data_IF_908042386810
#
_entry.id   IF_908042386810
#
_cell.length_a   1.000
_cell.length_b   1.000
_cell.length_c   1.000
_cell.angle_alpha   90.00
_cell.angle_beta   90.00
_cell.angle_gamma   90.00
#
_symmetry.space_group_name_H-M   'P 1'
#
loop_
_entity.id
_entity.type
_entity.pdbx_description
1 polymer ?
#
# COMPACT_ATOMS: atom_id res chain seq x y z
N UNK A 1 15.24 -32.24 -9.75
CA UNK A 1 16.03 -31.40 -8.63
C UNK A 1 15.87 -29.97 -9.12
N UNK A 2 15.25 -29.12 -7.85
CA UNK A 2 15.27 -27.96 -7.87
C UNK A 2 16.42 -27.21 -8.01
N UNK A 3 16.73 -26.26 -9.34
CA UNK A 3 18.46 -25.50 -9.27
C UNK A 3 18.34 -24.52 -8.13
N UNK A 4 19.56 -25.02 -6.67
CA UNK A 4 19.97 -23.94 -5.87
C UNK A 4 20.02 -22.59 -6.06
N UNK A 5 19.15 -21.97 -5.16
CA UNK A 5 19.45 -20.07 -5.38
C UNK A 5 20.49 -19.84 -6.05
N UNK A 6 20.95 -18.96 -6.98
CA UNK A 6 21.91 -18.56 -7.93
C UNK A 6 22.17 -16.97 -7.12
N UNK A 7 23.06 -17.46 -6.66
CA UNK A 7 23.29 -15.93 -5.99
C UNK A 7 23.84 -15.14 -7.47
N UNK A 8 23.14 -13.48 -7.53
CA UNK A 8 23.62 -13.22 -8.41
C UNK A 8 24.87 -13.09 -9.16
N UNK A 9 25.88 -13.22 -10.17
CA UNK A 9 27.24 -12.66 -10.16
C UNK A 9 27.06 -11.23 -11.02
N UNK A 10 28.20 -10.61 -9.92
CA UNK A 10 28.75 -8.88 -10.50
C UNK A 10 27.90 -8.23 -9.44
N UNK A 11 27.99 -6.84 -9.27
CA UNK A 11 27.37 -5.77 -8.68
C UNK A 11 25.76 -5.81 -9.13
N UNK A 12 25.50 -5.03 -8.04
CA UNK A 12 24.13 -4.71 -8.08
C UNK A 12 23.73 -3.80 -9.47
N UNK A 13 22.74 -3.92 -10.14
CA UNK A 13 22.32 -2.90 -11.43
C UNK A 13 22.92 -1.22 -10.64
N UNK A 14 23.24 -0.45 -11.58
CA UNK A 14 23.30 0.66 -11.51
C UNK A 14 22.60 1.41 -10.88
N UNK A 15 21.27 1.50 -11.08
CA UNK A 15 19.72 2.19 -10.28
C UNK A 15 19.71 1.54 -8.94
N UNK A 16 20.12 0.25 -8.34
CA UNK A 16 20.17 -0.12 -7.06
C UNK A 16 21.32 1.03 -5.69
N UNK A 17 22.70 1.76 -6.50
CA UNK A 17 23.48 2.06 -6.05
C UNK A 17 23.71 3.43 -6.19
N UNK A 18 22.62 4.33 -6.02
CA UNK A 18 22.69 5.90 -6.55
C UNK A 18 24.05 6.40 -5.90
N UNK A 19 24.62 7.43 -6.20
CA UNK A 19 25.00 8.77 -6.37
C UNK A 19 24.91 9.23 -4.89
N UNK A 20 25.47 9.78 -3.88
CA UNK A 20 24.86 10.44 -3.00
C UNK A 20 24.24 11.67 -3.23
N UNK A 21 24.52 12.83 -4.60
CA UNK A 21 23.94 13.56 -5.11
C UNK A 21 22.72 13.01 -5.78
N UNK A 22 22.78 11.85 -6.39
CA UNK A 22 21.33 11.36 -7.40
C UNK A 22 20.61 11.04 -6.35
N UNK A 23 21.09 10.57 -5.14
CA UNK A 23 20.22 9.92 -4.00
C UNK A 23 19.12 11.25 -3.21
N UNK A 24 19.79 12.78 -3.30
CA UNK A 24 19.83 13.78 -2.84
C UNK A 24 18.52 14.33 -3.82
N UNK A 25 18.48 14.28 -4.81
CA UNK A 25 17.77 14.74 -5.80
C UNK A 25 16.57 14.11 -6.11
N UNK A 26 16.75 12.58 -5.79
CA UNK A 26 15.48 11.56 -6.04
C UNK A 26 14.12 12.06 -4.73
N UNK A 27 15.48 12.64 -3.19
CA UNK A 27 14.87 12.64 -2.38
C UNK A 27 13.52 14.17 -2.06
N UNK A 28 14.95 15.14 -2.69
CA UNK A 28 14.34 16.34 -3.00
C UNK A 28 12.79 16.41 -3.77
N UNK A 29 13.04 15.93 -5.07
CA UNK A 29 12.26 15.81 -5.97
C UNK A 29 10.31 14.88 -5.29
N UNK A 30 10.39 13.74 -4.44
CA UNK A 30 9.62 13.27 -3.84
C UNK A 30 9.19 14.43 -3.14
N UNK A 31 9.67 15.31 -2.33
CA UNK A 31 9.55 16.32 -1.16
C UNK A 31 8.87 17.26 -1.68
N UNK A 32 9.41 17.81 -2.67
CA UNK A 32 8.47 19.10 -3.81
C UNK A 32 7.58 18.76 -4.40
N UNK A 33 7.21 17.24 -4.92
CA UNK A 33 5.88 16.40 -5.20
C UNK A 33 4.74 16.25 -4.21
N UNK A 34 5.40 15.91 -2.94
CA UNK A 34 4.66 15.79 -1.70
C UNK A 34 3.88 17.11 -1.30
N UNK A 35 4.92 18.37 -1.24
CA UNK A 35 4.12 19.40 -1.11
C UNK A 35 2.98 20.04 -2.16
N UNK A 36 3.26 19.52 -3.24
CA UNK A 36 2.31 20.15 -4.17
C UNK A 36 1.24 19.36 -4.00
N UNK A 37 1.20 17.78 -4.10
CA UNK A 37 0.03 17.21 -2.88
C UNK A 37 -0.76 17.93 -1.97
N UNK A 38 -0.42 18.31 -1.38
CA UNK A 38 -0.52 18.99 -0.14
C UNK A 38 -1.31 20.50 -0.31
N UNK A 39 -0.56 21.10 -1.37
CA UNK A 39 -1.27 22.10 -1.34
C UNK A 39 -2.24 22.68 -2.13
N UNK A 40 -2.64 21.42 -2.91
CA UNK A 40 -3.89 21.23 -3.85
C UNK A 40 -4.84 20.66 -2.83
N UNK A 41 -4.39 19.87 -1.54
CA UNK A 41 -5.46 19.66 -0.63
C UNK A 41 -5.87 20.69 0.15
N UNK A 42 -4.54 22.03 0.57
CA UNK A 42 -5.42 22.81 1.20
C UNK A 42 -5.92 24.31 0.94
N UNK A 43 -5.86 24.44 -0.58
CA UNK A 43 -6.47 25.23 -1.80
C UNK A 43 -7.87 25.49 -1.34
N UNK A 44 -8.52 24.28 -1.50
CA UNK A 44 -9.72 23.57 -0.90
C UNK A 44 -10.96 23.68 -0.11
N UNK A 45 -10.00 23.90 1.37
CA UNK A 45 -10.41 23.80 2.89
C UNK A 45 -10.48 25.03 2.79
N UNK A 46 -9.52 25.87 2.30
CA UNK A 46 -9.86 27.74 2.39
C UNK A 46 -11.28 28.14 1.41
N UNK A 47 -11.31 27.41 -0.27
CA UNK A 47 -12.42 27.55 -0.76
C UNK A 47 -14.08 27.54 -0.45
N UNK A 48 -13.99 26.72 0.72
CA UNK A 48 -15.18 25.71 0.81
C UNK A 48 -15.70 26.60 2.17
N UNK A 49 -14.66 27.57 2.65
CA UNK A 49 -14.97 28.15 4.33
C UNK A 49 -15.49 29.65 3.97
N UNK A 50 -15.62 30.08 2.57
CA UNK A 50 -16.29 31.06 2.14
C UNK A 50 -17.27 31.15 1.12
N UNK A 51 -18.08 31.18 1.20
CA UNK A 51 -19.06 31.48 0.32
C UNK A 51 -19.48 32.58 -0.30
N UNK A 52 -18.64 33.55 -0.58
CA UNK A 52 -18.81 34.85 -1.05
C UNK A 52 -17.81 35.82 -1.84
N UNK A 53 -16.91 35.08 -2.49
CA UNK A 53 -16.33 36.07 -4.16
C UNK A 53 -16.36 35.23 -4.98
N UNK A 54 -17.58 34.94 -5.89
CA UNK A 54 -17.63 34.91 -7.21
C UNK A 54 -17.31 36.50 -8.04
N UNK A 55 -15.93 36.49 -8.24
CA UNK A 55 -15.26 37.56 -8.97
C UNK A 55 -15.04 37.42 -10.43
N UNK A 56 -15.64 37.02 -11.40
CA UNK A 56 -15.17 36.78 -13.02
C UNK A 56 -13.56 36.58 -13.31
N UNK A 57 -13.15 35.41 -14.11
CA UNK A 57 -12.50 35.31 -14.57
C UNK A 57 -12.67 34.20 -15.53
N UNK A 58 -13.87 33.98 -16.35
CA UNK A 58 -13.70 33.54 -17.65
C UNK A 58 -12.04 33.19 -18.82
N UNK A 59 -11.44 32.24 -18.70
CA UNK A 59 -10.45 32.14 -19.93
C UNK A 59 -8.89 31.37 -19.00
N UNK A 60 -9.30 30.11 -19.19
CA UNK A 60 -8.24 29.09 -19.21
C UNK A 60 -8.58 27.87 -19.74
N UNK A 61 -8.97 27.36 -20.45
CA UNK A 61 -8.47 25.93 -20.97
C UNK A 61 -8.09 25.19 -20.06
N UNK A 62 -9.16 24.04 -19.44
CA UNK A 62 -9.09 22.62 -19.33
C UNK A 62 -7.58 22.30 -18.78
N UNK A 63 -6.90 22.59 -17.30
CA UNK A 63 -6.23 21.33 -16.85
C UNK A 63 -7.58 21.44 -15.12
N UNK A 64 -8.33 20.63 -15.29
CA UNK A 64 -9.34 19.93 -14.23
C UNK A 64 -8.85 18.65 -13.46
N UNK A 65 -7.62 18.08 -14.21
CA UNK A 65 -7.04 16.67 -13.81
C UNK A 65 -6.37 16.83 -12.66
N UNK A 66 -5.55 17.62 -12.20
CA UNK A 66 -5.27 17.42 -11.44
C UNK A 66 -5.83 17.49 -9.45
N UNK A 67 -7.02 18.64 -9.74
CA UNK A 67 -7.26 19.00 -8.91
C UNK A 67 -8.15 18.19 -8.43
N UNK A 68 -9.17 16.92 -8.60
CA UNK A 68 -9.84 16.14 -8.10
C UNK A 68 -9.02 14.81 -7.93
N UNK A 69 -7.48 14.63 -7.89
CA UNK A 69 -6.89 13.30 -7.85
C UNK A 69 -6.73 13.01 -6.23
N UNK A 70 -6.62 14.36 -5.57
CA UNK A 70 -5.52 14.42 -4.47
C UNK A 70 -6.86 15.02 -3.31
N UNK A 71 -8.19 14.80 -3.69
CA UNK A 71 -9.16 14.87 -2.86
C UNK A 71 -9.57 14.21 -1.68
N UNK A 72 -10.12 14.84 -0.70
CA UNK A 72 -10.11 13.88 1.04
C UNK A 72 -10.91 14.67 1.41
N UNK A 73 -12.09 15.41 0.28
CA UNK A 73 -13.59 15.49 1.26
C UNK A 73 -14.13 14.59 1.94
N UNK A 74 -14.22 13.44 1.83
CA UNK A 74 -15.09 12.43 2.90
C UNK A 74 -14.39 12.01 3.93
N UNK A 75 -13.12 11.70 4.17
CA UNK A 75 -12.25 11.50 5.01
C UNK A 75 -11.84 13.17 6.08
N UNK A 76 -11.84 13.91 5.42
CA UNK A 76 -11.87 15.10 6.25
C UNK A 76 -13.46 16.02 6.74
N UNK A 77 -14.59 15.65 6.51
CA UNK A 77 -15.76 15.71 6.57
C UNK A 77 -15.79 16.01 8.23
N UNK A 78 -16.55 16.75 8.74
CA UNK A 78 -16.49 17.00 10.31
C UNK A 78 -16.55 15.57 10.95
N UNK A 79 -17.88 15.03 10.39
CA UNK A 79 -18.22 13.81 10.90
C UNK A 79 -17.31 12.81 10.76
N UNK A 80 -16.34 12.75 10.00
CA UNK A 80 -15.30 11.85 9.83
C UNK A 80 -14.22 11.52 10.46
N UNK A 81 -13.90 13.59 11.10
CA UNK A 81 -12.46 13.37 11.78
C UNK A 81 -11.71 12.68 13.03
N UNK A 82 -13.04 11.87 13.04
CA UNK A 82 -12.50 11.46 14.47
C UNK A 82 -12.35 9.58 14.35
N UNK A 83 -12.76 9.41 12.73
CA UNK A 83 -12.09 7.90 12.64
C UNK A 83 -10.74 8.28 11.72
N UNK A 84 -9.56 9.43 11.74
CA UNK A 84 -8.50 9.71 11.52
C UNK A 84 -7.60 9.92 12.65
N UNK A 85 -6.70 8.56 12.60
CA UNK A 85 -5.72 8.54 13.73
C UNK A 85 -4.85 9.82 14.06
N UNK A 86 -4.75 11.12 12.67
CA UNK A 86 -4.00 11.73 12.10
C UNK A 86 -4.21 12.59 11.50
N UNK A 87 -4.59 13.77 11.98
CA UNK A 87 -5.58 14.50 11.05
C UNK A 87 -5.14 15.22 9.99
N UNK A 88 -3.68 15.21 9.28
CA UNK A 88 -2.99 15.75 8.60
C UNK A 88 -2.75 14.21 7.15
N UNK A 89 -3.23 13.13 7.81
CA UNK A 89 -2.82 11.76 7.04
C UNK A 89 -4.55 11.08 6.88
N UNK A 90 -5.26 11.59 5.47
CA UNK A 90 -6.36 11.28 4.96
C UNK A 90 -6.22 10.61 3.59
N UNK A 91 -6.90 9.05 3.58
CA UNK A 91 -7.25 8.50 2.21
C UNK A 91 -7.96 9.40 0.88
N UNK A 92 -7.19 9.23 0.14
CA UNK A 92 -7.91 9.79 -0.55
C UNK A 92 -9.16 9.39 -1.52
N UNK A 93 -9.98 10.34 -2.09
CA UNK A 93 -11.38 9.68 -1.91
C UNK A 93 -11.74 8.66 -2.93
N UNK A 94 -10.89 8.79 -4.43
CA UNK A 94 -10.69 8.14 -5.25
C UNK A 94 -10.08 6.92 -4.86
N UNK A 95 -9.07 6.70 -4.19
CA UNK A 95 -8.68 5.22 -3.98
C UNK A 95 -8.91 4.55 -2.48
N UNK A 96 -9.30 5.46 -1.72
CA UNK A 96 -9.78 5.32 -0.69
C UNK A 96 -10.89 3.67 -0.95
N UNK A 97 -10.51 2.66 0.37
CA UNK A 97 -11.47 1.66 0.53
C UNK A 97 -13.04 2.23 0.58
N UNK A 98 -13.81 1.33 -0.16
CA UNK A 98 -15.69 1.48 0.30
C UNK A 98 -15.50 0.77 1.18
N UNK A 99 -15.94 0.92 2.49
CA UNK A 99 -16.66 -0.75 3.37
C UNK A 99 -17.90 -1.07 2.69
N UNK A 100 -17.90 -2.23 3.24
CA UNK A 100 -19.02 -3.06 2.38
C UNK A 100 -20.37 -3.05 3.50
N UNK A 101 -20.09 -2.75 4.95
CA UNK A 101 -21.12 -2.41 5.47
C UNK A 101 -21.27 -1.22 5.92
N UNK A 102 -22.45 -0.95 6.75
CA UNK A 102 -22.20 0.57 7.11
C UNK A 102 -21.50 0.83 8.20
N UNK A 103 -20.78 2.04 8.78
CA UNK A 103 -19.73 2.39 9.51
C UNK A 103 -20.06 3.58 9.75
N UNK A 104 -21.02 4.22 9.73
CA UNK A 104 -21.78 5.23 9.99
C UNK A 104 -23.40 5.89 10.61
N UNK A 105 -23.92 6.04 11.54
CA UNK A 105 -25.14 6.47 11.34
C UNK A 105 -25.68 7.32 10.12
N UNK A 106 -27.22 6.65 9.75
CA UNK A 106 -27.95 7.21 8.62
C UNK A 106 -27.41 8.77 8.35
N UNK A 107 -27.10 8.78 6.66
CA UNK A 107 -27.09 10.01 6.05
C UNK A 107 -25.56 10.50 5.95
N UNK A 108 -24.81 9.61 6.43
CA UNK A 108 -23.25 9.75 6.10
C UNK A 108 -22.30 8.81 5.39
N UNK A 109 -21.38 9.60 4.15
CA UNK A 109 -20.49 8.71 3.34
C UNK A 109 -19.72 7.30 4.74
N UNK A 110 -19.53 6.40 4.05
CA UNK A 110 -18.66 5.26 4.52
C UNK A 110 -17.44 5.87 4.47
N UNK A 111 -16.68 5.49 5.56
CA UNK A 111 -15.34 5.79 5.79
C UNK A 111 -14.86 4.95 6.48
N UNK A 112 -13.55 4.28 6.07
CA UNK A 112 -12.61 3.69 6.62
C UNK A 112 -11.31 4.84 6.12
N UNK A 113 -10.27 4.79 6.79
CA UNK A 113 -9.11 5.30 6.59
C UNK A 113 -8.30 4.62 6.14
N UNK A 114 -8.43 3.86 4.73
CA UNK A 114 -7.06 2.56 3.99
C UNK A 114 -7.74 3.36 2.67
N UNK A 115 -6.70 2.78 1.46
CA UNK A 115 -6.44 3.46 0.23
C UNK A 115 -6.12 1.26 -0.52
N UNK A 116 -7.45 1.62 -1.63
CA UNK A 116 -6.42 0.38 -2.42
C UNK A 116 -5.86 1.04 -3.05
N UNK A 117 -4.30 0.04 -3.47
CA UNK A 117 -3.20 0.84 -4.12
C UNK A 117 -2.99 -0.75 -5.08
N UNK A 118 -2.47 -0.14 -6.15
CA UNK A 118 -1.62 -1.04 -6.78
C UNK A 118 -0.34 -0.56 -7.06
N UNK A 119 0.37 -1.96 -7.44
CA UNK A 119 1.86 -1.54 -7.81
C UNK A 119 2.09 -0.88 -9.15
N UNK A 120 2.75 0.17 -9.02
CA UNK A 120 3.25 0.93 -10.51
C UNK A 120 3.45 0.33 -11.52
N UNK A 121 3.47 0.86 -13.14
CA UNK A 121 4.20 0.47 -14.37
C UNK A 121 5.33 1.14 -14.03
N UNK A 122 6.67 -0.08 -14.02
CA UNK A 122 8.45 0.22 -14.35
C UNK A 122 8.33 0.50 -15.88
N UNK A 123 7.53 0.14 -16.64
CA UNK A 123 7.88 0.11 -18.10
C UNK A 123 7.95 -1.22 -18.14
N UNK A 124 7.54 -2.08 -18.15
CA UNK A 124 7.77 -3.65 -17.79
C UNK A 124 6.41 -4.26 -18.13
N UNK A 125 5.61 -5.07 -18.90
CA UNK A 125 4.49 -5.53 -19.29
C UNK A 125 4.40 -6.52 -17.66
N UNK A 126 2.56 -6.46 -17.91
CA UNK A 126 2.05 -7.40 -16.73
C UNK A 126 2.72 -8.88 -16.81
N UNK A 127 3.12 -9.51 -18.09
CA UNK A 127 3.51 -10.78 -18.31
C UNK A 127 4.87 -10.98 -17.85
N UNK A 128 5.61 -10.37 -17.59
CA UNK A 128 6.94 -9.49 -16.97
C UNK A 128 6.72 -9.58 -15.50
N UNK A 129 6.59 -8.59 -15.24
CA UNK A 129 6.22 -8.22 -13.72
C UNK A 129 4.80 -7.96 -13.16
N UNK A 130 4.10 -9.10 -12.66
CA UNK A 130 3.05 -8.93 -12.26
C UNK A 130 2.41 -7.99 -11.34
N UNK A 131 1.94 -6.77 -11.61
CA UNK A 131 1.94 -6.11 -10.62
C UNK A 131 0.73 -6.57 -9.80
N UNK A 132 0.78 -6.22 -8.54
CA UNK A 132 -0.04 -7.03 -6.90
C UNK A 132 -1.22 -5.79 -6.74
N UNK A 133 -1.90 -5.48 -5.93
CA UNK A 133 -3.08 -5.25 -5.68
C UNK A 133 -2.66 -5.04 -4.07
N UNK A 134 -2.96 -3.81 -2.89
CA UNK A 134 -2.55 -3.72 -1.27
C UNK A 134 -3.95 -2.80 -1.32
N UNK A 135 -4.16 -3.24 0.28
CA UNK A 135 -4.78 -2.58 0.99
C UNK A 135 -3.95 -1.63 1.73
N UNK A 136 -3.58 -0.02 1.51
CA UNK A 136 -2.85 0.34 2.49
C UNK A 136 -3.43 1.36 3.50
N UNK A 137 -3.55 0.71 5.04
CA UNK A 137 -4.57 1.11 6.30
C UNK A 137 -3.81 2.10 7.03
N UNK A 138 -4.29 2.98 8.10
CA UNK A 138 -3.96 2.94 9.66
C UNK A 138 -3.76 2.26 10.29
N UNK A 139 -3.40 2.28 11.36
CA UNK A 139 -3.72 1.14 12.29
C UNK A 139 -5.23 1.49 13.33
N UNK A 140 -6.17 0.03 13.44
CA UNK A 140 -7.28 0.66 14.12
C UNK A 140 -7.15 1.63 15.41
N UNK A 141 -8.21 2.30 15.47
CA UNK A 141 -8.76 3.45 16.94
C UNK A 141 -9.68 2.48 17.00
N UNK A 142 -10.18 3.00 18.67
CA UNK A 142 -11.28 2.32 19.40
C UNK A 142 -12.23 2.76 18.54
N UNK A 143 -12.94 3.85 18.25
CA UNK A 143 -14.39 3.54 17.28
C UNK A 143 -14.08 3.19 15.92
N UNK A 144 -13.03 2.34 15.27
CA UNK A 144 -12.42 1.98 13.66
C UNK A 144 -12.53 0.25 13.47
N UNK A 145 -12.94 -0.12 14.87
CA UNK A 145 -12.22 -1.58 14.69
C UNK A 145 -13.36 -2.51 14.17
N UNK A 146 -14.24 -1.75 14.05
CA UNK A 146 -15.50 -2.68 13.05
C UNK A 146 -15.24 -2.28 11.97
N UNK A 147 -15.06 -1.01 11.30
CA UNK A 147 -14.86 -0.10 9.96
C UNK A 147 -13.49 -1.39 9.53
N UNK A 148 -12.85 -1.24 10.00
CA UNK A 148 -10.93 -1.86 9.80
C UNK A 148 -11.27 -3.69 9.11
N UNK A 149 -11.77 -4.15 10.00
CA UNK A 149 -12.44 -5.92 9.74
C UNK A 149 -13.60 -6.03 9.02
N UNK A 150 -14.27 -5.19 8.72
CA UNK A 150 -15.33 -5.12 7.48
C UNK A 150 -14.62 -5.08 6.50
N UNK A 151 -13.49 -4.56 6.17
CA UNK A 151 -13.17 -4.71 5.04
C UNK A 151 -12.37 -5.82 3.77
N UNK A 152 -12.53 -6.98 5.61
CA UNK A 152 -12.56 -8.65 5.01
C UNK A 152 -13.51 -9.48 4.52
N UNK A 153 -14.54 -8.42 4.87
CA UNK A 153 -15.92 -9.55 4.33
C UNK A 153 -16.53 -8.97 2.88
N UNK A 154 -15.99 -8.46 2.06
CA UNK A 154 -16.11 -8.23 0.46
C UNK A 154 -14.72 -7.83 -0.21
N UNK A 155 -14.66 -8.35 -1.51
CA UNK A 155 -13.89 -7.76 -2.25
C UNK A 155 -13.17 -6.19 -2.15
N UNK A 156 -12.25 -5.99 -1.71
CA UNK A 156 -11.64 -4.52 -1.70
C UNK A 156 -12.13 -3.75 -2.91
N UNK A 157 -12.39 -2.35 -3.28
CA UNK A 157 -12.53 -1.73 -4.21
C UNK A 157 -12.92 -0.08 -3.65
N UNK A 158 -12.36 0.53 -4.66
CA UNK A 158 -12.36 2.06 -4.48
C UNK A 158 -13.21 2.41 -5.80
N UNK A 159 -13.72 3.95 -5.86
CA UNK A 159 -13.96 4.88 -6.88
C UNK A 159 -13.50 4.31 -7.77
N UNK A 160 -12.40 4.94 -7.76
CA UNK A 160 -11.79 4.63 -9.02
C UNK A 160 -11.26 3.55 -9.52
N UNK A 161 -11.39 2.31 -8.63
CA UNK A 161 -10.84 1.10 -9.28
C UNK A 161 -12.21 0.91 -10.01
N UNK A 162 -13.69 1.39 -9.29
CA UNK A 162 -14.99 0.83 -10.16
C UNK A 162 -15.32 1.66 -11.76
N UNK A 163 -14.32 2.97 -11.96
CA UNK A 163 -14.21 3.68 -13.26
C UNK A 163 -13.17 2.80 -14.18
N UNK A 164 -12.43 1.45 -13.77
CA UNK A 164 -11.40 1.58 -14.43
C UNK A 164 -11.57 0.32 -15.92
N UNK A 165 -13.01 0.46 -15.88
CA UNK A 165 -13.06 -0.67 -17.00
C UNK A 165 -12.24 -1.55 -17.78
N UNK A 166 -11.71 -2.70 -18.08
CA UNK A 166 -11.34 -2.30 -19.10
C UNK A 166 -12.07 -2.29 -20.85
N UNK A 167 -10.50 -1.10 -21.85
CA UNK A 167 -11.59 -1.29 -23.41
C UNK A 167 -11.71 -2.43 -24.01
N UNK A 168 -11.42 -4.03 -23.56
CA UNK A 168 -11.79 -5.11 -24.17
C UNK A 168 -13.10 -6.08 -23.27
N UNK A 169 -13.69 -5.76 -22.19
CA UNK A 169 -14.51 -6.22 -21.54
C UNK A 169 -15.84 -6.13 -22.44
N UNK A 170 -16.63 -7.44 -22.25
CA UNK A 170 -17.87 -7.45 -23.06
C UNK A 170 -18.87 -6.28 -22.42
N UNK A 171 -19.93 -5.45 -23.62
CA UNK A 171 -20.35 -4.69 -23.18
C UNK A 171 -21.60 -4.16 -22.70
N UNK A 172 -21.69 -5.12 -21.33
CA UNK A 172 -23.17 -5.68 -20.53
C UNK A 172 -22.85 -5.22 -19.11
N UNK A 173 -21.71 -4.94 -18.89
CA UNK A 173 -21.42 -4.51 -17.54
C UNK A 173 -20.90 -3.27 -16.89
N UNK A 174 -19.64 -2.97 -17.87
CA UNK A 174 -18.83 -1.57 -17.74
C UNK A 174 -18.39 -1.31 -16.87
N UNK A 175 -17.54 -2.33 -15.63
CA UNK A 175 -17.35 -2.48 -14.75
C UNK A 175 -15.89 -3.82 -14.80
N UNK A 176 -15.05 -3.16 -13.90
CA UNK A 176 -13.64 -4.44 -13.92
C UNK A 176 -13.91 -5.37 -12.74
N UNK A 177 -13.31 -6.79 -13.48
CA UNK A 177 -13.48 -7.55 -12.44
C UNK A 177 -13.11 -7.45 -11.08
N UNK A 178 -14.71 -8.11 -9.66
CA UNK A 178 -14.13 -8.15 -8.62
C UNK A 178 -12.60 -8.36 -8.57
N UNK A 179 -12.00 -7.71 -7.84
CA UNK A 179 -10.62 -8.54 -7.21
C UNK A 179 -11.15 -9.67 -6.01
N UNK A 180 -10.33 -10.27 -5.60
CA UNK A 180 -10.33 -11.54 -4.96
C UNK A 180 -10.50 -10.85 -3.38
N UNK A 181 -10.68 -11.70 -2.04
CA UNK A 181 -11.21 -11.34 -0.28
C UNK A 181 -9.61 -11.46 -0.13
N UNK A 182 -9.44 -10.23 0.48
CA UNK A 182 -8.07 -10.25 1.61
C UNK A 182 -8.27 -11.31 2.00
N UNK A 183 -7.22 -12.21 2.19
CA UNK A 183 -7.03 -13.57 3.00
C UNK A 183 -5.93 -12.54 4.17
N UNK A 184 -4.85 -12.04 3.99
CA UNK A 184 -3.77 -11.73 4.81
C UNK A 184 -3.61 -10.25 5.33
N UNK A 185 -3.46 -9.87 6.32
CA UNK A 185 -2.69 -8.81 7.21
C UNK A 185 -1.74 -8.71 7.66
N UNK A 186 -1.07 -7.45 7.39
CA UNK A 186 0.23 -7.51 7.37
C UNK A 186 0.61 -6.40 8.25
N UNK A 187 1.01 -6.40 10.06
CA UNK A 187 0.93 -5.68 10.48
C UNK A 187 2.68 -4.88 10.91
N UNK A 188 3.12 -3.96 10.30
CA UNK A 188 4.55 -3.49 10.80
C UNK A 188 4.85 -2.56 11.27
N UNK A 189 4.18 -2.52 12.90
CA UNK A 189 3.77 -1.81 14.41
C UNK A 189 3.69 -2.75 15.34
N UNK A 190 4.30 -2.66 16.92
CA UNK A 190 3.36 -3.10 17.88
C UNK A 190 2.78 -2.19 18.55
N UNK A 191 1.20 -2.68 19.01
CA UNK A 191 0.40 -2.02 19.77
C UNK A 191 0.75 -0.72 20.60
N UNK A 192 2.39 -0.73 21.28
CA UNK A 192 2.82 0.48 22.00
C UNK A 192 3.94 0.39 21.57
N UNK A 193 4.66 1.87 21.28
CA UNK A 193 6.24 2.23 20.92
C UNK A 193 6.71 3.41 21.99
N UNK A 194 7.85 3.24 22.95
CA UNK A 194 8.15 3.66 23.82
C UNK A 194 6.27 4.39 24.37
N UNK A 195 5.82 5.44 24.61
CA UNK A 195 5.11 5.83 25.33
C UNK A 195 3.75 6.08 24.50
N UNK A 196 3.28 5.62 23.42
CA UNK A 196 2.50 6.24 22.24
C UNK A 196 1.95 4.64 22.18
N UNK A 197 0.81 4.87 22.09
CA UNK A 197 -0.62 3.85 21.34
C UNK A 197 -0.19 4.26 19.68
N UNK A 198 0.32 2.84 19.30
CA UNK A 198 0.33 2.91 17.72
C UNK A 198 -0.51 2.19 16.92
N UNK A 199 -1.12 1.23 17.71
CA UNK A 199 -1.91 0.60 17.20
C UNK A 199 -3.34 0.10 18.54
N UNK A 200 -4.84 -0.05 18.35
CA UNK A 200 -5.33 -0.30 19.01
C UNK A 200 -5.83 -2.12 18.86
N UNK A 201 -5.93 -3.03 19.73
CA UNK A 201 -5.96 -4.22 19.45
C UNK A 201 -7.22 -3.99 18.63
N UNK A 202 -7.83 -5.20 17.74
CA UNK A 202 -8.65 -5.53 16.72
C UNK A 202 -9.19 -6.84 16.67
N UNK A 203 -8.54 -7.52 17.57
CA UNK A 203 -8.86 -9.19 17.69
C UNK A 203 -8.77 -9.80 19.35
N UNK A 204 -9.24 -10.54 19.80
CA UNK A 204 -9.00 -11.15 20.99
C UNK A 204 -7.74 -11.61 21.25
N UNK A 205 -6.78 -10.97 22.55
CA UNK A 205 -5.36 -11.85 23.02
C UNK A 205 -5.57 -13.07 23.31
N UNK A 206 -6.20 -13.74 23.40
CA UNK A 206 -6.46 -14.73 24.05
C UNK A 206 -7.50 -16.10 22.69
N UNK A 207 -6.45 -16.93 22.22
CA UNK A 207 -7.24 -18.50 21.50
C UNK A 207 -8.48 -18.86 22.03
N UNK A 208 -9.55 -19.02 21.40
CA UNK A 208 -10.92 -19.52 21.16
C UNK A 208 -11.75 -18.48 21.54
N UNK A 209 -11.25 -17.11 21.94
CA UNK A 209 -12.06 -15.98 22.43
C UNK A 209 -12.20 -15.38 20.80
N UNK A 210 -13.73 -15.16 20.88
CA UNK A 210 -14.48 -14.38 20.27
C UNK A 210 -15.07 -12.71 20.76
N UNK A 211 -14.94 -12.18 19.77
CA UNK A 211 -15.14 -10.26 19.99
C UNK A 211 -16.41 -10.04 18.63
N UNK A 212 -17.05 -9.57 19.47
CA UNK A 212 -18.17 -9.13 18.77
C UNK A 212 -18.52 -7.24 18.69
N UNK A 213 -18.51 -7.21 17.46
CA UNK A 213 -18.76 -5.59 17.20
C UNK A 213 -19.47 -5.09 16.33
N UNK A 214 -20.23 -4.77 17.36
CA UNK A 214 -21.34 -3.72 16.49
C UNK A 214 -21.21 -2.65 15.53
N UNK A 215 -21.35 -2.32 14.64
CA UNK A 215 -21.37 -1.13 14.01
C UNK A 215 -21.68 0.12 14.57
N UNK A 216 -21.56 1.15 14.61
CA UNK A 216 -21.67 2.45 14.66
C UNK A 216 -23.30 3.29 14.49
N UNK A 217 -23.77 2.35 13.29
CA UNK A 217 -24.89 2.78 12.54
C UNK A 217 -26.49 2.12 13.55
N UNK A 218 -25.34 0.99 14.23
CA UNK A 218 -26.91 0.83 14.95
C UNK A 218 -27.90 -0.75 14.15
N UNK A 219 -27.23 -0.60 13.02
CA UNK A 219 -28.32 -0.86 12.09
C UNK A 219 -28.08 -2.96 12.69
N UNK A 220 -29.28 -3.61 12.62
CA UNK A 220 -28.88 -4.97 12.72
C UNK A 220 -28.52 -5.59 11.61
N UNK A 221 -27.34 -6.71 11.64
CA UNK A 221 -26.94 -7.50 10.45
C UNK A 221 -25.48 -6.45 9.84
N UNK A 222 -25.72 -5.40 10.76
CA UNK A 222 -24.11 -4.62 10.42
C UNK A 222 -22.94 -5.26 11.02
N UNK A 223 -23.14 -5.86 11.94
CA UNK A 223 -21.96 -6.13 13.16
C UNK A 223 -21.06 -6.87 12.33
N UNK A 224 -19.76 -7.41 12.91
CA UNK A 224 -19.22 -7.76 12.74
C UNK A 224 -18.05 -8.74 13.96
N UNK A 225 -17.83 -10.16 13.37
CA UNK A 225 -17.38 -10.68 14.68
C UNK A 225 -15.86 -11.15 14.40
N UNK A 226 -14.94 -11.24 15.42
CA UNK A 226 -13.37 -12.32 14.84
C UNK A 226 -13.41 -12.80 15.98
N UNK A 227 -12.85 -14.25 15.89
CA UNK A 227 -12.22 -15.43 17.13
C UNK A 227 -10.72 -15.12 16.52
N UNK A 228 -9.85 -15.48 17.65
CA UNK A 228 -8.52 -15.85 17.50
C UNK A 228 -8.38 -17.44 17.35
N UNK A 229 -7.82 -17.98 16.21
CA UNK A 229 -7.84 -20.12 16.20
C UNK A 229 -6.78 -19.99 16.58
N UNK A 230 -5.64 -19.51 16.26
CA UNK A 230 -4.72 -19.76 16.97
C UNK A 230 -3.27 -18.62 16.54
N UNK A 231 -2.19 -18.88 17.41
CA UNK A 231 -1.37 -17.74 17.91
C UNK A 231 -0.04 -18.30 17.78
N UNK A 232 0.91 -17.87 17.45
CA UNK A 232 2.40 -18.51 16.83
C UNK A 232 2.97 -17.11 16.85
N UNK A 233 4.61 -17.34 17.65
CA UNK A 233 5.70 -16.61 17.49
C UNK A 233 6.88 -17.10 16.79
N UNK A 234 7.66 -16.85 15.85
CA UNK A 234 8.52 -17.58 14.95
C UNK A 234 9.44 -16.37 13.68
N UNK A 235 10.76 -16.39 14.22
CA UNK A 235 11.43 -15.62 12.94
C UNK A 235 11.18 -14.25 12.82
N UNK A 236 10.81 -13.39 13.78
CA UNK A 236 10.93 -12.52 13.91
C UNK A 236 9.42 -11.88 13.66
N UNK A 237 8.33 -12.90 13.31
CA UNK A 237 6.86 -12.31 13.23
C UNK A 237 6.09 -12.80 14.24
N UNK A 238 4.79 -12.27 14.38
CA UNK A 238 3.85 -13.01 15.17
C UNK A 238 2.62 -13.28 14.48
N UNK A 239 2.25 -14.60 14.38
CA UNK A 239 1.18 -14.74 13.34
C UNK A 239 -0.27 -15.25 13.92
N UNK A 240 -1.26 -14.95 13.53
CA UNK A 240 -2.41 -14.99 14.24
C UNK A 240 -3.58 -15.95 13.52
N UNK A 241 -4.10 -16.85 13.38
CA UNK A 241 -5.14 -17.24 11.83
C UNK A 241 -6.22 -16.78 13.02
N UNK A 242 -6.96 -15.68 12.07
CA UNK A 242 -8.56 -15.35 12.98
C UNK A 242 -9.37 -16.00 11.82
N UNK A 243 -10.59 -16.21 12.10
CA UNK A 243 -12.15 -16.07 11.16
C UNK A 243 -12.41 -15.06 11.64
N UNK A 244 -12.90 -14.59 11.07
CA UNK A 244 -14.32 -13.03 11.09
C UNK A 244 -15.37 -13.70 10.19
N UNK A 245 -16.52 -13.53 11.08
CA UNK A 245 -18.16 -12.74 9.74
C UNK A 245 -18.29 -12.28 10.07
N UNK A 246 -20.01 -11.82 9.33
CA UNK A 246 -20.51 -10.96 9.79
C UNK A 246 -21.58 -11.45 10.90
N UNK A 247 -21.96 -10.51 11.60
CA UNK A 247 -23.31 -10.71 12.12
C UNK A 247 -24.73 -11.49 11.54
N UNK A 248 -24.69 -12.48 12.16
CA UNK A 248 -25.58 -13.50 11.60
C UNK A 248 -25.21 -14.73 10.85
N UNK A 249 -24.13 -15.04 10.35
CA UNK A 249 -23.38 -15.54 9.74
C UNK A 249 -22.15 -16.76 10.98
N UNK A 250 -22.51 -17.64 11.29
CA UNK A 250 -21.77 -18.67 12.36
C UNK A 250 -20.68 -19.24 11.26
N UNK A 251 -20.21 -19.17 10.06
CA UNK A 251 -19.10 -20.15 9.78
C UNK A 251 -17.90 -19.14 9.57
N UNK A 252 -17.90 -17.60 8.82
CA UNK A 252 -17.21 -16.80 8.74
C UNK A 252 -16.23 -16.96 7.99
N UNK A 253 -15.17 -16.52 7.84
CA UNK A 253 -14.22 -16.69 7.05
C UNK A 253 -12.58 -16.61 7.70
N UNK A 254 -11.42 -17.99 6.97
CA UNK A 254 -9.83 -17.74 7.60
C UNK A 254 -9.52 -16.06 7.43
N UNK A 255 -8.71 -15.78 7.76
CA UNK A 255 -8.22 -15.07 7.80
C UNK A 255 -6.51 -15.12 8.28
N UNK A 256 -5.11 -14.99 7.81
CA UNK A 256 -4.25 -14.24 8.04
C UNK A 256 -3.67 -13.23 9.02
N UNK A 257 -2.88 -13.15 9.84
CA UNK A 257 -2.86 -12.16 10.41
C UNK A 257 -0.78 -12.36 10.79
N UNK A 258 -0.09 -11.34 10.29
CA UNK A 258 1.03 -11.63 10.57
C UNK A 258 1.32 -10.24 10.85
N UNK A 259 2.25 -10.19 12.38
CA UNK A 259 3.13 -8.68 12.87
C UNK A 259 4.56 -8.99 12.87
N UNK A 260 5.00 -7.93 11.56
CA UNK A 260 6.54 -8.03 11.81
C UNK A 260 6.94 -7.20 13.41
N UNK A 261 7.53 -7.89 13.88
CA UNK A 261 8.76 -7.81 15.21
C UNK A 261 10.06 -6.85 14.95
N UNK A 262 10.58 -7.07 14.00
CA UNK A 262 11.93 -6.43 13.43
C UNK A 262 12.03 -5.25 12.93
N UNK A 263 11.18 -4.48 13.05
CA UNK A 263 10.38 -2.99 13.03
C UNK A 263 10.40 -2.37 14.17
N UNK A 264 11.76 -1.33 15.06
CA UNK A 264 11.11 -0.89 16.47
C UNK A 264 11.33 0.47 15.74
N UNK A 265 10.87 1.37 16.98
CA UNK A 265 10.65 3.27 16.63
C UNK A 265 10.37 3.86 15.28
N UNK A 266 10.81 5.08 15.51
CA UNK A 266 10.55 5.89 14.36
C UNK A 266 11.59 6.24 13.46
N UNK A 267 11.84 4.91 12.44
CA UNK A 267 13.32 5.39 11.82
C UNK A 267 12.68 4.08 10.69
N UNK A 268 14.04 3.42 10.55
CA UNK A 268 13.92 2.60 9.41
C UNK A 268 14.27 1.19 9.96
N UNK A 269 13.61 -0.08 8.94
CA UNK A 269 14.23 -1.51 9.71
C UNK A 269 15.30 -1.66 10.08
N UNK A 270 15.42 -2.56 10.99
CA UNK A 270 16.39 -2.92 11.99
C UNK A 270 17.88 -4.10 10.35
N UNK A 271 17.07 -4.55 10.04
CA UNK A 271 17.93 -5.50 9.09
C UNK A 271 17.42 -5.63 7.69
N UNK A 272 17.77 -5.05 6.62
CA UNK A 272 17.16 -5.26 5.30
C UNK A 272 16.54 -6.40 4.92
N UNK A 273 17.92 -7.58 5.24
CA UNK A 273 17.94 -8.79 4.88
C UNK A 273 16.69 -9.82 5.57
N UNK A 274 16.44 -9.11 7.20
CA UNK A 274 15.29 -9.76 7.78
C UNK A 274 13.74 -9.23 7.12
N UNK A 275 14.16 -8.49 6.67
CA UNK A 275 12.57 -7.48 5.67
C UNK A 275 12.50 -8.23 4.64
N UNK A 276 13.67 -8.19 3.85
CA UNK A 276 13.56 -9.09 2.47
C UNK A 276 12.66 -10.99 2.73
N UNK A 277 13.77 -11.34 3.74
CA UNK A 277 12.85 -12.38 4.19
C UNK A 277 11.49 -12.82 4.44
N UNK A 278 10.71 -11.76 5.47
CA UNK A 278 9.84 -11.21 5.67
C UNK A 278 8.36 -11.40 4.32
N UNK A 279 8.94 -10.03 3.60
CA UNK A 279 8.40 -10.02 2.58
C UNK A 279 8.24 -11.21 1.56
N UNK A 280 9.37 -12.57 1.02
CA UNK A 280 8.91 -13.41 0.83
C UNK A 280 8.08 -14.75 1.51
N UNK A 281 7.88 -14.42 2.80
CA UNK A 281 6.99 -15.20 3.92
C UNK A 281 5.66 -15.02 3.42
N UNK A 282 5.23 -13.64 3.26
CA UNK A 282 3.43 -12.90 3.56
C UNK A 282 3.56 -13.38 1.80
N UNK A 283 4.54 -13.14 1.03
CA UNK A 283 3.70 -13.34 -0.50
C UNK A 283 3.58 -14.59 -0.88
N UNK A 284 4.59 -15.69 0.05
CA UNK A 284 4.30 -17.47 0.32
C UNK A 284 2.95 -17.46 0.90
N UNK A 285 2.80 -16.65 1.81
CA UNK A 285 1.48 -17.89 2.29
C UNK A 285 0.00 -16.43 1.87
N UNK A 286 0.28 -15.81 1.08
CA UNK A 286 -0.64 -14.97 0.38
C UNK A 286 -1.38 -15.81 -0.72
N UNK A 287 0.12 -16.72 -1.54
CA UNK A 287 -0.20 -17.65 -2.34
C UNK A 287 -1.00 -19.10 -1.80
N UNK A 288 -0.84 -19.53 -0.28
CA UNK A 288 -1.12 -20.55 -0.23
C UNK A 288 -2.46 -20.53 0.21
N UNK A 289 -3.62 -19.32 0.34
CA UNK A 289 -4.99 -19.74 -0.33
C UNK A 289 -5.32 -19.97 -1.58
N UNK A 290 -6.79 -20.83 -1.61
CA UNK A 290 -6.85 -20.71 -3.10
C UNK A 290 -7.62 -19.45 -3.75
N UNK A 291 -7.13 -19.81 -5.31
CA UNK A 291 -7.94 -18.47 -6.28
C UNK A 291 -6.83 -17.76 -6.80
N UNK A 292 -7.14 -16.66 -7.51
CA UNK A 292 -6.32 -15.68 -7.61
C UNK A 292 -5.60 -14.80 -6.64
N UNK A 293 -4.37 -14.59 -6.74
CA UNK A 293 -3.45 -13.80 -6.46
C UNK A 293 -4.67 -12.47 -5.16
N UNK A 294 -4.51 -12.77 -3.94
CA UNK A 294 -5.64 -11.80 -3.19
C UNK A 294 -4.95 -10.43 -2.74
N UNK A 295 -5.40 -9.13 -2.67
CA UNK A 295 -4.80 -8.17 -2.13
C UNK A 295 -4.13 -8.37 -0.85
N UNK A 296 -3.07 -7.81 -0.49
CA UNK A 296 -2.96 -7.74 1.04
C UNK A 296 -3.23 -6.52 1.78
N UNK A 297 -3.36 -6.93 2.83
CA UNK A 297 -3.67 -5.24 3.80
C UNK A 297 -2.82 -4.96 4.68
N UNK A 298 -2.01 -4.11 4.50
CA UNK A 298 -0.29 -3.77 4.96
C UNK A 298 -1.28 -2.62 6.15
N UNK A 299 -0.86 -2.21 7.14
CA UNK A 299 -1.01 -1.32 7.92
C UNK A 299 0.43 -0.93 8.88
N UNK A 300 0.49 0.03 9.88
CA UNK A 300 1.33 0.69 10.28
C UNK A 300 0.36 1.22 11.73
N UNK A 301 0.94 2.49 11.87
CA UNK A 301 0.45 3.51 12.69
C UNK A 301 -0.32 4.38 11.99
N UNK A 302 0.72 5.23 11.01
CA UNK A 302 -0.46 5.95 9.90
C UNK A 302 -0.96 5.28 8.73
N UNK A 303 -0.45 4.56 8.27
CA UNK A 303 -0.22 3.36 7.28
C UNK A 303 0.25 3.73 6.13
N UNK A 304 1.60 4.76 6.14
CA UNK A 304 1.85 5.61 5.29
C UNK A 304 3.65 5.03 5.05
N UNK A 305 4.42 5.28 6.59
CA UNK A 305 5.48 5.37 6.36
C UNK A 305 6.02 3.73 6.23
N UNK A 306 6.66 3.10 7.57
CA UNK A 306 6.80 1.60 7.41
C UNK A 306 5.60 0.85 6.16
N UNK A 307 4.43 1.03 5.97
CA UNK A 307 3.65 0.13 5.17
C UNK A 307 3.96 0.75 3.69
N UNK A 308 4.52 1.71 3.29
CA UNK A 308 5.01 2.74 2.38
C UNK A 308 6.33 1.78 1.97
N UNK A 309 7.68 1.79 2.72
CA UNK A 309 8.51 1.23 2.09
C UNK A 309 8.20 -0.60 2.13
N UNK A 310 7.83 -0.83 3.34
CA UNK A 310 7.29 -2.31 2.90
C UNK A 310 6.57 -2.53 1.35
N UNK A 311 5.99 -1.61 0.92
CA UNK A 311 5.15 -2.23 -0.42
C UNK A 311 6.24 -1.72 -1.39
N UNK A 312 6.82 -0.97 -1.28
CA UNK A 312 7.73 -0.22 -2.39
C UNK A 312 8.87 -1.39 -2.12
N UNK A 313 9.83 -1.64 -1.46
CA UNK A 313 10.60 -3.21 -1.29
C UNK A 313 9.78 -3.82 -1.85
N UNK A 314 8.87 -4.36 -1.71
CA UNK A 314 8.01 -5.85 -2.03
C UNK A 314 7.60 -5.30 -3.78
N UNK A 315 7.71 -4.28 -4.05
CA UNK A 315 7.13 -4.05 -5.79
C UNK A 315 8.64 -4.29 -6.85
N UNK A 316 9.70 -4.00 -6.11
CA UNK A 316 10.94 -3.83 -6.86
C UNK A 316 11.77 -5.31 -6.69
N UNK A 317 11.76 -5.87 -5.62
CA UNK A 317 12.18 -7.51 -5.69
C UNK A 317 11.68 -8.40 -7.06
N UNK A 318 10.74 -7.61 -7.44
CA UNK A 318 10.56 -9.17 -8.66
C UNK A 318 11.37 -8.31 -9.51
N UNK A 319 11.32 -7.37 -9.66
CA UNK A 319 12.09 -6.46 -11.00
C UNK A 319 13.49 -6.92 -10.95
N UNK A 320 14.33 -7.04 -9.50
CA UNK A 320 15.55 -7.45 -9.37
C UNK A 320 16.01 -9.00 -9.23
N UNK A 321 14.57 -9.38 -8.93
CA UNK A 321 14.95 -11.10 -9.30
C UNK A 321 14.62 -11.38 -11.28
N UNK A 322 13.73 -10.52 -11.71
CA UNK A 322 13.96 -10.71 -13.60
C UNK A 322 15.43 -10.30 -13.94
N UNK A 323 15.95 -9.13 -13.50
CA UNK A 323 17.27 -8.60 -13.72
C UNK A 323 18.45 -10.04 -13.58
N UNK A 324 18.58 -10.34 -12.41
CA UNK A 324 19.06 -11.02 -11.94
C UNK A 324 19.42 -12.77 -12.75
N UNK A 325 18.11 -13.46 -13.06
CA UNK A 325 17.82 -14.45 -14.28
C UNK A 325 18.22 -13.96 -15.87
N UNK A 326 18.22 -12.78 -15.98
CA UNK A 326 18.95 -12.50 -17.58
C UNK A 326 20.31 -12.89 -17.34
N UNK A 327 20.60 -14.32 -18.20
CA UNK A 327 21.72 -14.58 -17.84
C UNK A 327 22.54 -14.23 -19.27
N UNK A 328 22.33 -13.32 -19.99
CA UNK A 328 23.18 -12.44 -20.83
C UNK A 328 23.53 -10.93 -20.32
N UNK A 329 24.79 -11.14 -19.88
CA UNK A 329 25.77 -9.75 -18.83
C UNK A 329 24.22 -8.86 -18.55
N UNK A 330 23.95 -8.86 -17.01
CA UNK A 330 23.46 -7.82 -16.87
C UNK A 330 23.23 -6.66 -17.25
N UNK A 331 22.50 -5.56 -18.04
CA UNK A 331 22.86 -4.43 -18.90
C UNK A 331 23.53 -3.50 -17.90
N UNK A 332 24.49 -3.47 -18.49
CA UNK A 332 25.74 -2.81 -17.74
C UNK A 332 25.41 -1.43 -17.58
N UNK A 333 24.71 -0.47 -18.73
CA UNK A 333 23.85 0.66 -18.83
C UNK A 333 22.62 0.55 -18.46
N UNK A 334 22.87 1.71 -17.76
CA UNK A 334 20.99 2.26 -17.09
C UNK A 334 20.72 2.08 -18.36
N UNK A 335 20.88 2.56 -19.54
CA UNK A 335 20.30 3.17 -21.18
C UNK A 335 19.44 2.28 -21.58
N UNK A 336 19.90 0.71 -21.37
CA UNK A 336 19.03 -0.06 -21.77
C UNK A 336 17.69 -1.02 -20.89
N UNK A 337 17.42 -0.58 -19.95
CA UNK A 337 16.44 -0.56 -19.11
C UNK A 337 14.99 -0.07 -19.76
N UNK A 338 13.79 -0.37 -19.65
CA UNK A 338 12.64 0.66 -19.88
C UNK A 338 12.44 1.61 -18.97
N UNK A 339 12.26 2.62 -19.67
CA UNK A 339 11.86 3.42 -18.28
C UNK A 339 10.19 3.51 -17.89
N UNK A 340 10.34 4.00 -16.78
CA UNK A 340 8.53 3.81 -16.65
C UNK A 340 7.78 4.94 -17.63
N UNK A 341 6.63 4.48 -17.70
CA UNK A 341 6.11 5.29 -19.07
C UNK A 341 5.99 6.71 -18.24
N UNK A 342 6.00 8.14 -18.96
CA UNK A 342 5.64 8.87 -19.05
C UNK A 342 4.46 9.75 -18.75
N UNK A 343 3.26 8.49 -19.66
CA UNK A 343 1.99 8.49 -19.30
C UNK A 343 1.69 7.60 -18.78
N UNK A 344 1.50 6.98 -17.82
CA UNK A 344 1.31 5.83 -16.91
C UNK A 344 -0.50 5.95 -17.36
N UNK A 345 -0.76 5.07 -17.84
CA UNK A 345 -2.31 4.70 -18.30
C UNK A 345 -2.21 3.87 -16.89
N UNK A 346 -2.35 4.19 -15.42
CA UNK A 346 -2.52 3.95 -14.45
C UNK A 346 -4.14 3.43 -14.47
N UNK A 347 -4.86 2.13 -13.75
CA UNK A 347 -6.03 2.02 -13.70
C UNK A 347 -6.82 2.72 -12.67
N UNK A 348 -6.46 3.91 -12.71
CA UNK A 348 -6.97 4.87 -11.83
C UNK A 348 -6.90 6.06 -12.41
N UNK A 349 -6.44 6.35 -13.46
CA UNK A 349 -6.30 7.24 -14.31
C UNK A 349 -5.06 8.20 -15.06
N UNK A 350 -4.94 8.88 -15.70
CA UNK A 350 -3.57 9.37 -16.00
C UNK A 350 -3.30 10.70 -14.75
N UNK A 351 -1.75 10.54 -14.53
CA UNK A 351 -1.15 11.48 -13.13
C UNK A 351 -1.16 12.87 -13.17
N UNK A 352 -1.09 13.76 -12.26
CA UNK A 352 -0.94 15.39 -13.21
C UNK A 352 0.37 15.70 -12.80
N UNK A 353 1.33 15.01 -13.10
CA UNK A 353 2.91 15.30 -12.84
C UNK A 353 4.22 14.70 -13.43
N UNK A 354 3.80 15.41 -14.62
CA UNK A 354 4.63 14.96 -15.99
C UNK A 354 5.83 16.09 -15.80
N UNK A 355 6.95 15.38 -15.37
CA UNK A 355 8.36 15.62 -15.73
C UNK A 355 9.17 15.67 -14.16
N UNK A 356 9.93 15.75 -13.56
CA UNK A 356 11.67 15.84 -12.68
C UNK A 356 12.63 14.80 -12.79
N UNK A 357 12.06 13.23 -12.76
CA UNK A 357 13.05 12.16 -12.10
C UNK A 357 13.77 12.37 -14.12
N UNK A 358 13.82 12.75 -14.93
CA UNK A 358 14.60 12.84 -15.57
C UNK A 358 16.04 13.40 -16.17
N UNK A 359 15.86 13.92 -14.95
CA UNK A 359 17.36 14.90 -14.80
C UNK A 359 18.99 14.07 -14.36
N UNK A 360 18.80 12.77 -15.29
CA UNK A 360 20.15 11.85 -14.72
C UNK A 360 19.99 11.07 -16.11
N UNK A 361 21.47 10.10 -16.03
CA UNK A 361 21.73 9.22 -17.09
C UNK A 361 20.83 7.69 -16.34
N UNK A 362 19.64 7.34 -16.48
CA UNK A 362 19.05 6.23 -16.17
C UNK A 362 17.84 6.16 -14.98
N UNK A 363 16.74 4.71 -15.11
CA UNK A 363 15.73 4.90 -14.39
C UNK A 363 15.93 4.99 -13.11
N UNK A 364 15.01 5.30 -12.15
CA UNK A 364 14.63 5.71 -10.90
C UNK A 364 13.40 4.90 -10.81
N UNK A 365 13.59 3.53 -10.46
CA UNK A 365 12.56 2.85 -10.27
C UNK A 365 12.39 3.15 -8.83
N UNK A 366 13.30 3.20 -7.49
CA UNK A 366 12.87 3.33 -6.59
C UNK A 366 11.98 5.21 -6.20
N UNK A 367 12.16 5.79 -6.83
CA UNK A 367 11.37 7.06 -6.63
C UNK A 367 10.09 7.03 -8.05
N UNK A 368 10.19 6.56 -8.55
CA UNK A 368 9.05 6.26 -9.18
C UNK A 368 7.89 5.68 -8.51
N UNK A 369 8.42 4.40 -7.90
CA UNK A 369 7.88 3.49 -7.22
C UNK A 369 7.04 3.98 -5.90
N UNK A 370 8.02 5.18 -5.49
CA UNK A 370 7.18 5.59 -4.24
C UNK A 370 6.71 6.76 -4.60
N UNK A 371 6.50 7.47 -5.30
CA UNK A 371 5.73 8.39 -6.12
C UNK A 371 4.55 7.97 -6.63
N UNK A 372 4.66 7.13 -7.58
CA UNK A 372 3.30 6.23 -7.72
C UNK A 372 2.79 5.66 -6.58
N UNK A 373 2.89 5.50 -5.81
CA UNK A 373 2.50 4.72 -4.62
C UNK A 373 1.90 6.31 -3.71
N UNK A 374 2.26 7.25 -3.69
CA UNK A 374 2.13 8.82 -3.20
C UNK A 374 0.70 9.54 -3.93
N UNK A 375 0.61 9.17 -4.91
CA UNK A 375 -0.30 9.37 -6.35
C UNK A 375 -1.72 8.43 -5.45
N UNK A 376 -1.87 7.38 -4.36
CA UNK A 376 -2.84 6.33 -4.35
C UNK A 376 -3.25 6.75 -2.58
N UNK A 377 -1.83 6.78 -2.23
CA UNK A 377 -2.35 7.36 -0.44
C UNK A 377 -0.96 7.95 -0.30
N UNK A 378 -1.65 9.22 0.44
CA UNK A 378 -0.35 10.12 0.84
C UNK A 378 0.93 10.07 1.43
N UNK A 379 1.99 10.65 1.26
CA UNK A 379 3.20 10.44 2.10
C UNK A 379 3.82 8.82 2.48
N UNK A 380 3.49 7.87 1.07
CA UNK A 380 3.69 6.59 1.19
C UNK A 380 5.48 6.22 1.27
N UNK A 381 5.95 5.64 1.97
CA UNK A 381 7.57 5.91 2.25
C UNK A 381 8.09 7.13 2.70
N UNK A 382 7.60 7.44 3.88
CA UNK A 382 7.27 8.77 4.01
C UNK A 382 8.83 10.36 4.25
N UNK A 383 9.63 9.43 5.14
CA UNK A 383 10.84 10.29 5.11
C UNK A 383 12.51 9.78 3.95
N UNK A 384 13.11 10.62 4.14
CA UNK A 384 13.94 10.49 3.06
C UNK A 384 15.23 9.25 3.37
N UNK A 385 15.54 9.47 5.09
CA UNK A 385 15.70 7.87 5.37
C UNK A 385 14.78 6.85 5.07
N UNK A 386 13.75 6.47 4.50
CA UNK A 386 13.12 5.68 4.30
C UNK A 386 13.70 5.18 2.73
N UNK A 387 13.81 6.29 2.04
CA UNK A 387 13.59 5.91 0.61
C UNK A 387 14.99 5.69 0.30
N UNK A 388 16.08 6.13 1.32
CA UNK A 388 18.10 5.71 0.75
C UNK A 388 17.65 4.42 1.47
N UNK A 389 16.99 3.75 2.59
CA UNK A 389 16.76 2.47 3.20
C UNK A 389 16.56 1.84 2.51
N UNK A 390 15.18 2.05 1.48
CA UNK A 390 14.98 1.06 0.39
C UNK A 390 16.03 0.95 -0.94
N UNK A 391 16.66 2.02 -1.01
CA UNK A 391 18.37 1.78 -2.22
C UNK A 391 19.12 0.75 -1.44
N UNK A 392 19.22 0.83 -0.58
CA UNK A 392 20.24 0.23 0.42
C UNK A 392 19.55 -1.30 1.16
N UNK A 393 17.90 -1.26 0.42
CA UNK A 393 17.52 -2.82 1.35
C UNK A 393 18.15 -3.76 -0.43
N UNK A 394 17.39 -3.08 -1.33
CA UNK A 394 17.35 -3.74 -2.62
C UNK A 394 19.27 -4.36 -2.73
N UNK A 395 20.04 -3.35 -2.45
CA UNK A 395 21.20 -3.39 -2.60
C UNK A 395 22.03 -5.03 -2.00
N UNK A 396 21.35 -4.91 -0.69
CA UNK A 396 21.92 -6.03 0.54
C UNK A 396 21.18 -7.32 -0.32
N UNK A 397 19.93 -7.33 -0.65
CA UNK A 397 19.12 -7.82 -1.47
C UNK A 397 19.81 -9.14 -2.43
N UNK A 398 20.59 -8.21 -3.27
CA UNK A 398 21.32 -8.84 -4.56
C UNK A 398 22.53 -9.37 -3.94
N UNK A 399 23.10 -8.85 -3.24
CA UNK A 399 24.56 -8.89 -2.34
C UNK A 399 24.18 -10.45 -1.86
N UNK A 400 23.30 -10.14 -1.23
CA UNK A 400 22.88 -11.96 -0.01
C UNK A 400 22.86 -13.03 -1.07
N UNK A 401 21.79 -12.71 -2.11
CA UNK A 401 20.84 -13.51 -3.61
C UNK A 401 19.62 -13.37 -3.12
N UNK A 402 19.16 -12.73 -2.09
CA UNK A 402 17.46 -12.99 -1.53
C UNK A 402 16.67 -12.31 -2.65
N UNK A 403 17.29 -11.76 -3.79
CA UNK A 403 16.15 -11.41 -4.93
C UNK A 403 15.41 -12.76 -5.69
N UNK A 404 15.58 -13.46 -5.04
CA UNK A 404 14.37 -14.40 -5.74
C UNK A 404 14.38 -15.69 -4.44
N UNK A 405 13.05 -15.15 -4.50
CA UNK A 405 12.12 -16.29 -3.09
C UNK A 405 12.35 -17.50 -2.62
N UNK A 406 12.83 -18.45 -4.10
CA UNK A 406 13.09 -20.01 -4.26
C UNK A 406 14.27 -19.96 -3.07
N UNK A 407 15.32 -18.95 -2.93
CA UNK A 407 16.87 -18.96 -2.11
C UNK A 407 16.26 -18.79 -0.71
N UNK A 408 15.34 -18.18 -0.30
CA UNK A 408 14.70 -18.05 0.62
C UNK A 408 14.27 -19.32 1.79
N UNK A 409 13.93 -20.30 1.34
CA UNK A 409 13.97 -21.36 2.24
C UNK A 409 14.88 -22.45 2.28
N UNK A 410 16.03 -22.07 1.84
CA UNK A 410 17.13 -23.32 2.25
C UNK A 410 18.39 -22.68 3.37
N UNK A 411 17.36 -21.41 4.50
CA UNK A 411 18.03 -20.95 5.67
C UNK A 411 17.20 -21.31 6.67
N UNK A 412 15.93 -21.51 6.69
CA UNK A 412 14.80 -22.22 7.65
C UNK A 412 15.22 -23.45 8.30
#
# INVERSE_FOLDING_TARGET
MPAAPRKPSGPPPAWVTPSPDRLAAVVDCLAEREHYRRSVMRERRLGDSFPGAVGAQEGAQDDDGGESWYRVEVGASRNQLHKNRYGDIIAYDRTRCLPPLRTTAANEPDYVNASLVREPDLGFGDDVLPRRWWVAAQAPIPDTVHDFLSLLLTPPTSLAYQSSAPSAAPAATGQPPALPLINLIVQLTPLVEGRRQKCHPYFPPAVGQTWDLPSASGERGQGVWVRLERKDERDGARTSELRVGREGDSEGRKVLHVEYLGWRDHGVPDSPSHLVRFIHRIHAHNASFPGPRAPILAHCSAGVGRTGTLIALSSLLPLLSHLSSSASAPPTAASDLPLPPEDPSHPLGAYPAHRMLAAGSGPDYVGATVDALRDQRTTMCQTGEQVAWVFEALGEAWREGLVDPRGAEEGL
#
